data_IF_689815565761
#
_entry.id   IF_689815565761
#
_cell.length_a   1.000
_cell.length_b   1.000
_cell.length_c   1.000
_cell.angle_alpha   90.00
_cell.angle_beta   90.00
_cell.angle_gamma   90.00
#
_symmetry.space_group_name_H-M   'P 1'
#
loop_
_entity.id
_entity.type
_entity.pdbx_description
1 polymer ?
#
# COMPACT_ATOMS: atom_id res chain seq x y z
N UNK A 1 25.87 27.13 -11.55
CA UNK A 1 24.97 26.61 -10.62
C UNK A 1 24.25 25.55 -11.56
N UNK A 2 24.11 24.76 -11.51
CA UNK A 2 23.19 23.63 -12.60
C UNK A 2 22.17 23.34 -11.80
N UNK A 3 20.82 24.13 -12.36
CA UNK A 3 19.63 23.49 -11.81
C UNK A 3 19.23 21.95 -12.25
N UNK A 4 19.60 21.26 -11.49
CA UNK A 4 18.93 19.72 -12.05
C UNK A 4 17.35 19.96 -12.71
N UNK A 5 16.74 19.35 -13.46
CA UNK A 5 15.83 19.67 -14.07
C UNK A 5 14.20 18.53 -13.30
N UNK A 6 13.68 19.78 -13.09
CA UNK A 6 12.35 18.93 -11.97
C UNK A 6 11.59 17.60 -11.94
N UNK A 7 12.06 16.92 -13.27
CA UNK A 7 11.77 15.84 -13.73
C UNK A 7 12.43 14.93 -13.17
N UNK A 8 14.27 15.08 -12.72
CA UNK A 8 15.16 14.55 -11.88
C UNK A 8 14.60 14.18 -10.55
N UNK A 9 14.11 15.10 -10.11
CA UNK A 9 14.36 15.70 -8.24
C UNK A 9 12.79 15.02 -7.97
N UNK A 10 11.58 14.77 -8.60
CA UNK A 10 10.70 14.21 -8.97
C UNK A 10 10.62 12.24 -8.79
N UNK A 11 11.43 12.33 -9.82
CA UNK A 11 11.81 10.79 -9.80
C UNK A 11 12.59 10.17 -8.78
N UNK A 12 13.78 10.92 -8.08
CA UNK A 12 14.34 10.59 -6.99
C UNK A 12 13.51 10.37 -5.53
N UNK A 13 12.89 11.34 -5.27
CA UNK A 13 11.61 11.65 -4.58
C UNK A 13 10.97 10.44 -4.80
N UNK A 14 10.24 10.41 -5.55
CA UNK A 14 9.73 9.12 -5.93
C UNK A 14 10.50 7.75 -5.53
N UNK A 15 11.52 7.52 -5.92
CA UNK A 15 12.23 6.33 -5.76
C UNK A 15 12.33 6.21 -4.57
N UNK A 16 13.49 7.00 -3.91
CA UNK A 16 12.97 7.56 -2.46
C UNK A 16 11.95 7.07 -1.52
N UNK A 17 11.13 7.48 -1.66
CA UNK A 17 9.52 6.91 -0.75
C UNK A 17 9.52 5.37 -0.70
N UNK A 18 9.57 4.88 -2.56
CA UNK A 18 8.86 3.65 -2.40
C UNK A 18 10.18 2.58 -2.16
N UNK A 19 11.49 3.36 -1.70
CA UNK A 19 12.57 2.38 -1.19
C UNK A 19 12.38 2.60 0.11
N UNK A 20 11.87 3.96 0.81
CA UNK A 20 11.73 4.04 1.94
C UNK A 20 10.86 2.40 2.90
N UNK A 21 9.63 3.29 2.00
CA UNK A 21 8.07 1.88 2.43
C UNK A 21 8.43 0.59 2.30
N UNK A 22 9.64 0.03 0.63
CA UNK A 22 9.88 -1.19 0.95
C UNK A 22 10.76 -1.55 2.10
N UNK A 23 11.84 -0.66 2.77
CA UNK A 23 12.38 -0.75 3.37
C UNK A 23 11.52 -1.03 4.89
N UNK A 24 10.84 -0.18 5.16
CA UNK A 24 9.79 -0.61 6.49
C UNK A 24 9.30 -1.93 6.40
N UNK A 25 8.56 -2.28 4.86
CA UNK A 25 7.75 -3.74 5.24
C UNK A 25 9.05 -4.91 5.59
N UNK A 26 10.23 -4.73 5.04
CA UNK A 26 10.98 -5.58 5.09
C UNK A 26 12.22 -5.87 6.19
N UNK A 27 11.45 -4.76 7.19
CA UNK A 27 12.03 -4.83 8.20
C UNK A 27 10.89 -5.48 9.37
N UNK A 28 9.95 -5.26 8.82
CA UNK A 28 8.32 -5.93 9.62
C UNK A 28 8.59 -7.41 8.87
N UNK A 29 8.99 -8.43 8.55
CA UNK A 29 8.70 -9.55 8.11
C UNK A 29 9.47 -10.33 9.24
N UNK A 30 9.00 -10.36 10.75
CA UNK A 30 8.86 -10.79 11.92
C UNK A 30 8.18 -11.55 12.35
N UNK A 31 6.74 -11.13 11.82
CA UNK A 31 5.11 -11.61 12.30
C UNK A 31 5.11 -12.78 11.67
N UNK A 32 5.19 -13.73 12.60
CA UNK A 32 4.30 -14.99 12.77
C UNK A 32 3.67 -15.55 11.24
N UNK A 33 3.79 -16.69 11.37
CA UNK A 33 2.79 -17.66 10.72
C UNK A 33 1.63 -18.55 12.07
N UNK A 34 0.54 -17.86 12.15
CA UNK A 34 -0.39 -18.13 13.23
C UNK A 34 -1.38 -19.10 11.91
N UNK A 35 -0.94 -20.74 12.42
CA UNK A 35 -2.10 -21.57 11.49
C UNK A 35 -3.30 -21.29 12.70
N UNK A 36 -4.24 -20.14 11.84
CA UNK A 36 -5.30 -20.37 12.22
C UNK A 36 -6.50 -21.73 11.68
N UNK A 37 -6.62 -21.98 12.60
CA UNK A 37 -7.76 -23.18 12.40
C UNK A 37 -8.71 -22.44 12.11
N UNK A 38 -9.94 -22.42 11.02
CA UNK A 38 -10.66 -21.88 10.43
C UNK A 38 -12.23 -23.00 11.01
N UNK A 39 -12.65 -22.57 12.38
CA UNK A 39 -14.06 -23.33 12.48
C UNK A 39 -15.50 -22.40 12.45
N UNK A 40 -15.65 -22.36 10.45
CA UNK A 40 -17.17 -22.08 10.15
C UNK A 40 -17.86 -21.04 10.89
N UNK A 41 -17.36 -19.65 9.59
CA UNK A 41 -18.20 -18.35 9.29
C UNK A 41 -18.73 -19.04 8.02
N UNK A 42 -20.19 -18.91 7.59
CA UNK A 42 -20.65 -18.80 6.31
C UNK A 42 -20.82 -17.48 6.39
N UNK A 43 -20.17 -16.48 7.33
CA UNK A 43 -20.81 -14.74 6.85
C UNK A 43 -19.71 -14.56 5.46
N UNK A 44 -20.50 -13.76 4.62
CA UNK A 44 -20.23 -13.00 3.99
C UNK A 44 -18.52 -12.60 3.65
N UNK A 45 -17.66 -12.80 2.49
CA UNK A 45 -16.60 -12.63 2.56
C UNK A 45 -16.35 -11.15 3.22
N UNK A 46 -14.98 -11.03 4.28
CA UNK A 46 -15.25 -9.49 4.85
C UNK A 46 -14.17 -8.66 3.86
N UNK A 47 -14.80 -7.86 3.26
CA UNK A 47 -14.40 -7.04 1.98
C UNK A 47 -13.38 -6.23 2.67
N UNK A 48 -12.30 -6.60 2.74
CA UNK A 48 -10.96 -6.38 2.94
C UNK A 48 -10.57 -5.13 1.80
N UNK A 49 -11.00 -3.89 2.74
CA UNK A 49 -10.61 -2.32 1.44
C UNK A 49 -9.05 -2.75 0.97
N UNK A 50 -8.48 -3.33 1.44
CA UNK A 50 -7.08 -3.14 1.26
C UNK A 50 -6.58 -4.69 0.05
N UNK A 51 -7.60 -5.46 0.02
CA UNK A 51 -7.60 -6.65 -1.08
C UNK A 51 -8.18 -5.64 -2.37
N UNK A 52 -6.91 -5.77 -3.17
CA UNK A 52 -6.51 -4.88 -4.23
C UNK A 52 -5.99 -5.51 -5.18
N UNK A 53 -5.52 -6.87 -5.50
CA UNK A 53 -5.46 -8.00 -6.63
C UNK A 53 -6.48 -8.84 -6.69
N UNK A 54 -7.76 -9.05 -5.48
CA UNK A 54 -8.73 -9.67 -5.58
C UNK A 54 -8.59 -11.16 -5.54
N UNK A 55 -7.24 -11.60 -4.81
CA UNK A 55 -7.05 -13.06 -4.48
C UNK A 55 -7.62 -12.43 -2.54
N UNK A 56 -7.78 -13.73 -2.33
CA UNK A 56 -8.53 -13.50 -0.63
C UNK A 56 -7.11 -13.36 0.20
N UNK A 57 -7.62 -12.41 0.89
CA UNK A 57 -6.58 -11.83 1.50
C UNK A 57 -5.87 -10.68 1.47
N UNK A 58 -5.00 -9.83 2.21
CA UNK A 58 -4.29 -8.33 2.09
C UNK A 58 -3.09 -8.90 2.57
N UNK A 59 -2.47 -9.38 1.36
CA UNK A 59 -0.63 -9.81 1.29
C UNK A 59 0.28 -9.23 0.25
N UNK A 60 1.44 -9.90 0.03
CA UNK A 60 2.41 -8.78 -0.63
C UNK A 60 2.19 -8.40 -2.36
N UNK A 61 0.90 -8.90 -2.82
CA UNK A 61 0.36 -8.61 -4.11
C UNK A 61 0.11 -7.44 -3.91
N UNK A 62 -0.92 -7.06 -2.81
CA UNK A 62 -1.80 -6.13 -2.62
C UNK A 62 -0.68 -4.60 -2.30
N UNK A 63 -0.15 -4.96 -1.10
CA UNK A 63 1.62 -3.80 -1.18
C UNK A 63 1.74 -3.49 -2.21
N UNK A 64 2.60 -4.38 -3.13
CA UNK A 64 3.43 -4.08 -4.34
C UNK A 64 2.23 -2.90 -5.36
N UNK A 65 1.03 -3.46 -5.20
CA UNK A 65 -0.18 -2.21 -5.95
C UNK A 65 -0.81 -1.47 -5.15
N UNK A 66 -0.20 -1.12 -3.90
CA UNK A 66 -0.38 -0.03 -2.99
C UNK A 66 1.03 0.84 -3.35
N UNK A 67 1.82 0.57 -3.04
CA UNK A 67 3.25 0.88 -3.40
C UNK A 67 3.51 1.34 -4.68
N UNK A 68 2.52 1.30 -5.49
CA UNK A 68 2.50 2.10 -6.97
C UNK A 68 1.97 3.14 -7.41
N UNK A 69 1.09 3.43 -6.51
CA UNK A 69 0.56 4.38 -5.91
C UNK A 69 0.81 5.81 -5.50
N UNK A 70 1.59 5.17 -4.79
CA UNK A 70 2.24 5.82 -3.31
C UNK A 70 2.29 7.12 -3.77
N UNK A 71 2.15 8.08 -2.74
CA UNK A 71 2.19 9.68 -3.11
C UNK A 71 1.75 10.19 -4.26
N UNK A 72 0.67 9.77 -4.76
CA UNK A 72 -0.45 10.26 -5.81
C UNK A 72 -1.58 11.00 -4.80
N UNK A 73 -1.66 12.43 -6.06
CA UNK A 73 -3.13 12.86 -5.06
C UNK A 73 -4.41 13.42 -6.55
N UNK A 74 -5.24 13.61 -5.77
CA UNK A 74 -6.29 13.90 -6.58
C UNK A 74 -5.70 14.64 -7.55
N UNK A 75 -6.36 15.19 -9.17
CA UNK A 75 -5.79 15.45 -9.94
C UNK A 75 -4.54 14.93 -10.80
N UNK A 76 -3.49 13.86 -10.16
CA UNK A 76 -2.93 13.19 -10.69
C UNK A 76 -3.09 11.96 -11.59
N UNK A 77 -2.84 11.88 -13.08
CA UNK A 77 -3.23 11.46 -14.35
C UNK A 77 -2.79 9.63 -13.60
N UNK A 78 -2.14 9.34 -12.59
CA UNK A 78 -2.33 8.19 -12.52
C UNK A 78 -2.68 7.65 -10.78
N UNK A 79 -3.46 8.44 -10.11
CA UNK A 79 -4.08 8.72 -9.56
C UNK A 79 -5.66 7.26 -9.28
N UNK A 80 -5.27 6.26 -8.20
CA UNK A 80 -6.77 5.08 -8.43
C UNK A 80 -7.03 5.44 -7.19
N UNK A 81 -7.90 6.24 -7.16
CA UNK A 81 -9.18 6.00 -6.16
C UNK A 81 -9.27 5.03 -4.95
N UNK A 82 -8.99 3.74 -5.30
CA UNK A 82 -9.02 2.36 -4.55
C UNK A 82 -7.37 2.43 -4.01
N UNK A 83 -6.67 3.15 -3.75
CA UNK A 83 -5.51 3.27 -2.99
C UNK A 83 -5.68 4.49 -1.37
N UNK A 84 -6.24 5.05 -1.97
CA UNK A 84 -7.23 5.94 -0.63
C UNK A 84 -7.83 5.74 0.22
N UNK A 85 -7.20 4.87 0.85
CA UNK A 85 -8.21 4.63 2.01
C UNK A 85 -8.97 4.89 3.09
N UNK A 86 -8.20 6.42 3.32
CA UNK A 86 -8.79 7.08 4.55
C UNK A 86 -9.77 7.99 3.65
N UNK A 87 -9.53 8.21 1.96
CA UNK A 87 -10.46 9.22 1.49
C UNK A 87 -10.49 11.18 1.71
N UNK A 88 -8.71 10.99 1.94
CA UNK A 88 -8.16 11.92 2.33
C UNK A 88 -7.64 12.96 1.24
N UNK A 89 -8.18 12.50 -0.31
CA UNK A 89 -7.32 12.61 -1.53
C UNK A 89 -5.99 12.63 -1.70
N UNK A 90 -5.23 11.95 -1.51
CA UNK A 90 -3.98 11.86 -1.34
C UNK A 90 -3.80 10.63 -0.94
N UNK A 91 -2.94 9.42 -1.59
CA UNK A 91 -2.05 7.68 -1.76
C UNK A 91 -1.35 8.12 -0.53
N UNK A 92 -1.02 8.46 0.96
CA UNK A 92 0.22 8.54 1.92
C UNK A 92 -0.09 7.43 3.02
N UNK A 93 0.89 8.21 3.66
CA UNK A 93 1.15 7.43 5.22
C UNK A 93 0.03 7.14 6.01
N UNK A 94 -0.56 7.73 6.04
CA UNK A 94 -2.40 7.51 6.42
C UNK A 94 -2.95 6.54 5.88
N UNK A 95 -2.94 6.02 4.45
CA UNK A 95 -3.40 4.69 3.95
C UNK A 95 -2.40 3.46 4.07
N UNK A 96 -1.21 3.98 4.57
CA UNK A 96 -0.31 2.97 4.39
C UNK A 96 -0.81 2.21 6.18
N UNK A 97 -1.20 3.08 7.33
CA UNK A 97 -1.42 2.63 8.56
C UNK A 97 -2.61 1.76 7.99
N UNK A 98 -3.74 2.16 7.91
CA UNK A 98 -5.12 1.41 7.20
C UNK A 98 -4.16 0.07 6.55
N UNK A 99 -3.71 0.31 5.51
CA UNK A 99 -3.53 -0.74 5.21
C UNK A 99 -2.83 -2.35 5.96
N UNK A 100 -1.99 -1.62 6.54
CA UNK A 100 -0.43 -2.09 7.64
C UNK A 100 -2.36 -3.18 8.95
N UNK A 101 -3.15 -2.41 9.00
CA UNK A 101 -4.40 -3.05 10.31
C UNK A 101 -4.49 -4.16 9.10
N UNK A 102 -4.84 -4.38 8.16
CA UNK A 102 -5.36 -5.05 7.38
C UNK A 102 -4.67 -6.38 6.89
N UNK A 103 -3.25 -5.96 7.19
CA UNK A 103 -2.42 -6.91 6.40
C UNK A 103 -2.25 -8.18 7.02
N UNK A 104 -2.98 -9.37 6.58
CA UNK A 104 -2.47 -10.50 7.05
C UNK A 104 -1.93 -11.92 6.79
N UNK A 105 -0.76 -11.91 7.25
CA UNK A 105 0.36 -13.12 5.70
C UNK A 105 -0.45 -14.05 6.00
#
# INVERSE_FOLDING_TARGET
MTQFPLAFHETVMRTLSVLFVLFIALMSSSAHAGTGVVIGSLGAPEVKLADLDGTPGVGFGDFLIFAGGFNRSEGDSDFDDRLDLNGDGTIGFGDFLLFATQFSG
#
